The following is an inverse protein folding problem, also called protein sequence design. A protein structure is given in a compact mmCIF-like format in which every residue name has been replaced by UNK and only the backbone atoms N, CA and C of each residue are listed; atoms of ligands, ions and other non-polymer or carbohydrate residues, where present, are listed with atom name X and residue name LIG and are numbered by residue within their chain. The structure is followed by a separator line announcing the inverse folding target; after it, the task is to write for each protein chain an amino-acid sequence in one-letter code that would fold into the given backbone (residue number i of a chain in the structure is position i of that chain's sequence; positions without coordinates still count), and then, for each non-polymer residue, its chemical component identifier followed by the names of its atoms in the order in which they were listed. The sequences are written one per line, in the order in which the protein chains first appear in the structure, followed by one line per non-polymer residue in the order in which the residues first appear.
data_IF_972467219244
#
_entry.id   IF_972467219244
#
_cell.length_a   1.000
_cell.length_b   1.000
_cell.length_c   1.000
_cell.angle_alpha   90.00
_cell.angle_beta   90.00
_cell.angle_gamma   90.00
#
_symmetry.space_group_name_H-M   'P 1'
#
loop_
_entity.id
_entity.type
_entity.pdbx_description
1 polymer ?
#
# COMPACT_ATOMS: atom_id res chain seq x y z
N UNK A 1 -15.38 12.86 19.13
CA UNK A 1 -14.30 11.33 19.05
C UNK A 1 -13.61 11.16 20.53
N UNK A 2 -13.83 9.75 20.65
CA UNK A 2 -13.27 9.51 22.06
C UNK A 2 -11.43 9.22 21.96
N UNK A 3 -11.35 9.50 22.95
CA UNK A 3 -9.57 9.66 22.86
C UNK A 3 -9.51 8.95 24.02
N UNK A 4 -8.35 7.91 24.14
CA UNK A 4 -7.83 7.55 25.93
C UNK A 4 -6.25 8.69 26.16
N UNK A 5 -7.13 8.79 27.77
CA UNK A 5 -6.23 9.48 28.67
C UNK A 5 -4.31 8.88 28.60
N UNK A 6 -3.25 9.58 28.60
CA UNK A 6 -2.10 8.90 28.20
C UNK A 6 -1.71 8.87 30.19
N UNK A 7 -1.74 7.70 30.33
CA UNK A 7 -1.48 7.16 31.85
C UNK A 7 -2.45 6.71 32.83
N UNK A 8 -3.91 7.14 32.45
CA UNK A 8 -5.23 6.71 33.12
C UNK A 8 -6.19 6.42 32.52
N UNK A 9 -6.21 4.45 32.71
CA UNK A 9 -7.48 3.74 31.69
C UNK A 9 -8.54 4.39 31.18
N UNK A 10 -9.46 5.27 31.59
CA UNK A 10 -10.31 5.74 31.17
C UNK A 10 -10.47 6.34 29.98
N UNK A 11 -11.58 6.18 28.55
CA UNK A 11 -11.74 6.78 27.90
C UNK A 11 -12.44 7.85 27.93
N UNK A 12 -11.78 9.10 27.57
CA UNK A 12 -12.47 10.54 27.88
C UNK A 12 -12.81 11.14 26.44
N UNK A 13 -13.44 12.33 26.58
CA UNK A 13 -14.62 13.04 25.36
C UNK A 13 -13.28 13.90 24.48
N UNK A 14 -12.03 13.84 24.94
CA UNK A 14 -11.41 14.44 23.87
C UNK A 14 -11.40 14.13 22.48
N UNK A 15 -12.04 15.34 21.94
CA UNK A 15 -12.22 15.69 20.42
C UNK A 15 -10.84 16.08 19.89
N UNK A 16 -10.31 15.69 18.49
CA UNK A 16 -8.92 16.38 17.86
C UNK A 16 -9.90 16.64 16.28
N UNK A 17 -9.10 18.17 16.11
CA UNK A 17 -9.68 18.56 14.95
C UNK A 17 -8.55 17.89 13.76
N UNK A 18 -9.15 16.90 13.23
CA UNK A 18 -8.67 15.64 12.54
C UNK A 18 -9.23 16.06 10.48
N UNK A 19 -9.91 16.90 10.51
CA UNK A 19 -10.39 17.12 9.42
C UNK A 19 -9.46 17.09 8.53
N UNK A 20 -10.20 17.06 7.10
CA UNK A 20 -9.38 16.93 6.09
C UNK A 20 -9.60 18.10 5.31
N UNK A 21 -8.22 19.19 4.80
CA UNK A 21 -8.96 20.05 4.70
C UNK A 21 -9.16 20.02 2.78
N UNK A 22 -10.01 21.25 2.73
CA UNK A 22 -10.51 21.26 0.90
C UNK A 22 -9.30 21.18 0.02
N UNK A 23 -7.91 22.00 0.17
CA UNK A 23 -7.33 21.92 -0.85
C UNK A 23 -6.26 20.31 -0.80
N UNK A 24 -6.26 19.26 0.08
CA UNK A 24 -5.60 18.46 0.38
C UNK A 24 -7.04 17.33 0.06
N UNK A 25 -7.87 17.84 -0.22
CA UNK A 25 -9.47 17.12 -0.50
C UNK A 25 -9.45 17.14 -2.00
N UNK A 26 -9.27 18.34 -2.87
CA UNK A 26 -9.01 18.23 -4.01
C UNK A 26 -7.89 17.16 -4.90
N UNK A 27 -6.96 17.39 -4.33
CA UNK A 27 -5.56 16.73 -4.79
C UNK A 27 -5.90 15.43 -4.64
N UNK A 28 -6.58 14.69 -3.26
CA UNK A 28 -7.06 13.53 -3.02
C UNK A 28 -8.02 12.59 -4.22
N UNK A 29 -9.08 13.91 -4.38
CA UNK A 29 -9.80 13.55 -5.15
C UNK A 29 -9.36 13.08 -7.33
N UNK A 30 -8.59 14.27 -6.79
CA UNK A 30 -7.63 13.92 -8.67
C UNK A 30 -6.62 12.85 -8.86
N UNK A 31 -6.28 12.38 -7.86
CA UNK A 31 -5.40 11.05 -7.12
C UNK A 31 -6.29 9.85 -7.65
N UNK A 32 -7.18 10.01 -7.17
CA UNK A 32 -7.99 9.05 -6.98
C UNK A 32 -8.76 8.47 -8.07
N UNK A 33 -9.12 9.79 -8.84
CA UNK A 33 -9.22 9.54 -10.47
C UNK A 33 -8.44 8.74 -11.56
N UNK A 34 -6.95 9.17 -11.16
CA UNK A 34 -6.20 8.51 -11.76
C UNK A 34 -5.58 7.36 -11.59
N UNK A 35 -6.02 6.86 -10.16
CA UNK A 35 -5.84 5.56 -9.80
C UNK A 35 -5.63 4.36 -10.50
N UNK A 36 -6.59 3.93 -11.28
CA UNK A 36 -7.11 2.87 -12.43
C UNK A 36 -5.31 2.55 -13.09
N UNK A 37 -4.89 3.56 -13.66
CA UNK A 37 -3.92 4.04 -14.68
C UNK A 37 -2.80 3.58 -14.02
N UNK A 38 -2.56 4.62 -12.49
CA UNK A 38 -0.65 4.11 -11.96
C UNK A 38 -1.26 2.97 -11.13
N UNK A 39 -2.10 1.96 -11.27
CA UNK A 39 -2.25 0.81 -10.81
C UNK A 39 -2.22 -0.21 -11.97
N UNK A 40 -2.58 -0.23 -12.89
CA UNK A 40 -2.06 -0.70 -14.19
C UNK A 40 -0.60 -0.57 -14.85
N UNK A 41 0.24 0.57 -14.53
CA UNK A 41 1.28 1.06 -14.93
C UNK A 41 1.97 0.32 -13.71
N UNK A 42 2.03 0.33 -12.62
CA UNK A 42 2.66 -0.94 -10.96
C UNK A 42 2.55 -2.50 -11.90
N UNK A 43 1.44 -2.55 -11.87
CA UNK A 43 1.18 -4.37 -12.18
C UNK A 43 2.30 -4.47 -13.67
N UNK A 44 2.36 -3.69 -14.11
CA UNK A 44 3.11 -3.92 -15.69
C UNK A 44 4.50 -3.98 -15.11
N UNK A 45 5.13 -2.99 -14.70
CA UNK A 45 6.27 -2.71 -13.84
C UNK A 45 6.35 -4.34 -12.99
N UNK A 46 5.73 -4.88 -12.18
CA UNK A 46 5.74 -5.62 -11.27
C UNK A 46 5.89 -6.79 -12.35
N UNK A 47 4.73 -6.88 -13.54
CA UNK A 47 5.09 -8.60 -14.45
C UNK A 47 6.27 -8.42 -15.19
N UNK A 48 7.11 -7.29 -15.41
CA UNK A 48 8.37 -7.32 -16.05
C UNK A 48 9.47 -7.79 -15.07
N UNK A 49 9.63 -7.16 -13.86
CA UNK A 49 10.42 -7.80 -12.79
C UNK A 49 10.48 -9.49 -12.24
N UNK A 50 8.89 -9.73 -12.36
CA UNK A 50 8.72 -11.16 -12.49
C UNK A 50 9.29 -11.97 -13.34
N UNK A 51 8.81 -11.80 -14.68
CA UNK A 51 9.59 -12.35 -15.98
C UNK A 51 10.83 -11.84 -15.71
N UNK A 52 11.91 -11.07 -15.56
CA UNK A 52 12.87 -10.95 -15.38
C UNK A 52 13.84 -11.53 -14.38
N UNK A 53 13.52 -11.98 -13.73
CA UNK A 53 13.98 -12.30 -12.31
C UNK A 53 13.55 -13.96 -12.26
N UNK A 54 12.79 -14.50 -12.57
CA UNK A 54 12.44 -15.83 -12.78
C UNK A 54 13.13 -16.63 -13.21
N UNK A 55 13.66 -17.46 -12.63
CA UNK A 55 14.47 -18.97 -13.21
C UNK A 55 16.13 -17.89 -12.47
N UNK A 56 16.00 -16.83 -11.73
CA UNK A 56 17.26 -16.77 -10.86
C UNK A 56 17.16 -17.69 -9.71
N UNK A 57 19.18 -18.19 -9.59
CA UNK A 57 18.35 -19.55 -8.56
C UNK A 57 18.27 -19.00 -7.03
N UNK A 58 18.61 -17.84 -6.42
CA UNK A 58 18.63 -17.52 -5.20
C UNK A 58 17.58 -16.78 -5.09
N UNK A 59 16.21 -16.44 -5.93
CA UNK A 59 15.89 -15.27 -5.92
C UNK A 59 14.02 -16.34 -5.91
N UNK A 60 13.40 -15.94 -4.94
CA UNK A 60 11.62 -16.37 -4.17
C UNK A 60 10.72 -15.54 -4.46
N UNK A 61 10.17 -15.64 -5.43
CA UNK A 61 9.01 -14.44 -5.24
C UNK A 61 7.88 -14.67 -4.51
N UNK A 62 7.41 -13.49 -3.96
CA UNK A 62 6.09 -13.49 -3.25
C UNK A 62 4.79 -14.15 -3.88
N UNK A 63 4.46 -15.10 -3.31
CA UNK A 63 3.63 -16.03 -3.87
C UNK A 63 1.87 -15.22 -3.32
N UNK A 64 1.29 -14.71 -5.07
CA UNK A 64 0.55 -13.69 -4.62
C UNK A 64 -1.02 -14.69 -4.72
N UNK A 65 -1.77 -14.72 -3.50
CA UNK A 65 -2.97 -15.61 -3.69
C UNK A 65 -3.87 -15.80 -4.79
N UNK A 66 -5.00 -16.44 -5.48
CA UNK A 66 -5.74 -16.06 -6.30
C UNK A 66 -6.46 -15.27 -6.10
N UNK A 67 -6.77 -14.31 -7.33
CA UNK A 67 -8.26 -13.39 -6.91
C UNK A 67 -7.52 -12.06 -6.37
N UNK A 68 -6.81 -11.76 -5.89
CA UNK A 68 -5.90 -10.78 -5.31
C UNK A 68 -5.02 -9.70 -6.21
N UNK A 69 -4.96 -8.81 -6.72
CA UNK A 69 -4.65 -7.67 -7.34
C UNK A 69 -3.68 -7.01 -6.46
N UNK A 70 -2.49 -7.36 -6.37
CA UNK A 70 -1.64 -6.02 -5.47
C UNK A 70 -1.85 -5.27 -6.15
N UNK A 71 -1.59 -3.75 -5.41
CA UNK A 71 -1.24 -2.30 -6.19
C UNK A 71 -0.20 -1.91 -5.92
N UNK A 72 1.42 -2.56 -5.78
CA UNK A 72 2.92 -2.94 -5.67
C UNK A 72 3.40 -1.58 -5.31
N UNK A 73 2.80 -0.86 -4.25
CA UNK A 73 3.40 0.10 -3.96
C UNK A 73 4.92 -0.49 -3.68
N UNK A 74 5.24 -1.91 -3.16
CA UNK A 74 6.65 -2.41 -3.42
C UNK A 74 6.87 -3.38 -4.41
N UNK A 75 7.45 -4.13 -4.80
CA UNK A 75 7.95 -5.32 -5.19
C UNK A 75 8.78 -6.14 -4.46
N UNK A 76 7.65 -7.10 -3.68
CA UNK A 76 8.94 -7.70 -2.91
C UNK A 76 9.48 -9.59 -3.19
N UNK A 77 10.85 -9.42 -3.39
CA UNK A 77 11.50 -11.06 -3.62
C UNK A 77 12.09 -11.32 -2.31
N UNK A 78 11.99 -12.45 -2.33
CA UNK A 78 13.11 -13.10 -1.06
C UNK A 78 14.54 -13.69 -1.83
N UNK A 79 15.37 -12.84 -1.04
CA UNK A 79 16.81 -14.22 -1.22
C UNK A 79 16.70 -15.59 -1.00
N UNK A 80 17.30 -16.41 -1.20
CA UNK A 80 17.31 -17.59 -0.13
C UNK A 80 19.28 -18.01 -0.32
N UNK A 81 19.35 -18.88 0.28
CA UNK A 81 20.72 -19.44 0.54
C UNK A 81 20.43 -20.85 -0.01
N UNK A 82 21.63 -21.10 -1.45
CA UNK A 82 21.53 -22.74 -1.58
C UNK A 82 21.66 -23.87 -0.40
#
# INVERSE_FOLDING_TARGET
MFGRENGTGPVIREGNDWFLDELRACVGYEQVCELPAFLERRRQIAHRYRTALSGAPFIRHLAVPEGNHPAYYHFVIFLTIA
#
